data_IF_219960243154
#
_entry.id   IF_219960243154
#
_cell.length_a   1.000
_cell.length_b   1.000
_cell.length_c   1.000
_cell.angle_alpha   90.00
_cell.angle_beta   90.00
_cell.angle_gamma   90.00
#
_symmetry.space_group_name_H-M   'P 1'
#
loop_
_entity.id
_entity.type
_entity.pdbx_description
1 polymer ?
#
# COMPACT_ATOMS: atom_id res chain seq x y z
N UNK A 1 -13.42 -6.65 -11.65
CA UNK A 1 -12.63 -5.85 -10.76
C UNK A 1 -13.88 -5.07 -10.43
N UNK A 2 -14.22 -5.02 -8.78
CA UNK A 2 -14.62 -4.24 -7.71
C UNK A 2 -13.88 -2.79 -7.87
N UNK A 3 -14.52 -2.09 -7.66
CA UNK A 3 -13.61 -0.66 -7.60
C UNK A 3 -13.18 -0.25 -5.75
N UNK A 4 -11.66 0.05 -5.90
CA UNK A 4 -11.78 0.51 -4.07
C UNK A 4 -12.77 1.25 -3.45
N UNK A 5 -13.10 2.07 -3.84
CA UNK A 5 -14.16 3.06 -3.38
C UNK A 5 -15.05 2.50 -3.06
N UNK A 6 -15.66 1.69 -3.65
CA UNK A 6 -16.96 0.88 -3.47
C UNK A 6 -16.48 0.04 -2.79
N UNK A 7 -15.44 -0.77 -2.64
CA UNK A 7 -15.31 -1.90 -1.09
C UNK A 7 -15.04 -0.99 -0.24
N UNK A 8 -14.77 0.13 0.36
CA UNK A 8 -14.70 1.34 1.10
C UNK A 8 -15.78 1.26 1.91
N UNK A 9 -16.87 1.83 0.84
CA UNK A 9 -18.19 2.16 1.12
C UNK A 9 -18.66 0.78 1.72
N UNK A 10 -18.72 -0.15 1.51
CA UNK A 10 -19.35 -1.65 1.73
C UNK A 10 -19.00 -1.91 2.77
N UNK A 11 -17.41 -1.64 3.28
CA UNK A 11 -16.91 -1.94 4.60
C UNK A 11 -17.19 -0.91 5.76
N UNK A 12 -17.26 0.17 5.80
CA UNK A 12 -17.39 1.39 6.59
C UNK A 12 -18.73 1.31 7.05
N UNK A 13 -19.64 0.17 6.25
CA UNK A 13 -21.11 0.19 7.41
C UNK A 13 -21.66 -0.54 8.05
N UNK A 14 -20.07 -1.77 7.89
CA UNK A 14 -19.84 -2.94 8.63
C UNK A 14 -18.96 -2.98 10.04
N UNK A 15 -17.31 -2.18 9.65
CA UNK A 15 -16.45 -2.20 10.56
C UNK A 15 -16.28 -1.08 10.65
N UNK A 16 -14.95 -0.38 11.43
CA UNK A 16 -13.91 0.36 10.90
C UNK A 16 -13.27 0.44 9.95
N UNK A 17 -12.32 0.44 9.60
CA UNK A 17 -11.64 -0.09 8.54
C UNK A 17 -10.02 0.62 9.01
N UNK A 18 -9.71 -0.94 8.84
CA UNK A 18 -7.83 -0.73 9.46
C UNK A 18 -6.80 -0.58 8.28
N UNK A 19 -6.20 0.15 7.76
CA UNK A 19 -5.26 0.43 6.44
C UNK A 19 -4.09 0.88 6.73
N UNK A 20 -3.01 0.58 7.28
CA UNK A 20 -1.53 0.52 7.39
C UNK A 20 -1.12 1.19 6.68
N UNK A 21 -0.11 2.28 6.98
CA UNK A 21 0.87 3.53 6.33
C UNK A 21 2.21 2.61 5.80
N UNK A 22 2.54 2.41 4.96
CA UNK A 22 3.80 2.08 5.10
C UNK A 22 4.76 2.79 3.70
N UNK A 23 5.40 4.08 4.69
CA UNK A 23 6.43 4.77 3.98
C UNK A 23 7.40 4.24 3.32
N UNK A 24 7.59 4.54 2.18
CA UNK A 24 8.83 3.68 1.64
C UNK A 24 9.87 4.29 1.65
N UNK A 25 9.68 5.76 2.21
CA UNK A 25 11.30 6.71 2.14
C UNK A 25 11.63 6.58 3.40
N UNK A 26 11.05 5.69 4.41
CA UNK A 26 11.61 5.22 5.81
C UNK A 26 12.50 3.67 5.97
N UNK A 27 11.40 3.08 4.91
CA UNK A 27 11.94 1.54 5.15
C UNK A 27 12.60 1.11 4.30
N UNK A 28 13.65 -0.04 4.50
CA UNK A 28 14.13 -0.43 3.45
C UNK A 28 13.05 -1.62 2.82
N UNK A 29 13.69 -2.20 1.65
CA UNK A 29 12.62 -3.04 1.34
C UNK A 29 12.80 -4.48 1.70
N UNK A 30 14.01 -4.95 2.52
CA UNK A 30 13.60 -5.81 3.35
C UNK A 30 12.96 -5.65 4.25
N UNK A 31 12.74 -4.56 5.30
CA UNK A 31 11.94 -3.80 5.99
C UNK A 31 10.34 -4.04 5.51
N UNK A 32 9.95 -3.42 4.45
CA UNK A 32 8.85 -3.14 3.27
C UNK A 32 8.00 -5.18 3.28
N UNK A 33 9.14 -5.97 3.37
CA UNK A 33 8.54 -7.31 3.07
C UNK A 33 8.53 -7.70 4.19
N UNK A 34 9.35 -7.43 5.37
CA UNK A 34 8.72 -8.23 6.77
C UNK A 34 7.22 -7.82 7.20
N UNK A 35 7.58 -6.36 6.79
CA UNK A 35 5.86 -5.28 7.01
C UNK A 35 4.80 -5.93 6.00
N UNK A 36 4.67 -5.89 5.48
CA UNK A 36 3.91 -6.68 4.36
C UNK A 36 3.56 -8.04 4.69
N UNK A 37 4.38 -9.01 4.94
CA UNK A 37 3.91 -10.00 5.61
C UNK A 37 3.35 -10.23 6.69
N UNK A 38 3.36 -9.36 7.82
CA UNK A 38 2.94 -8.76 8.83
C UNK A 38 1.65 -8.45 8.91
N UNK A 39 1.21 -7.64 7.68
CA UNK A 39 0.25 -6.89 7.76
C UNK A 39 -0.69 -8.11 6.51
N UNK A 40 -0.99 -8.79 5.90
CA UNK A 40 -1.07 -9.89 5.41
C UNK A 40 -1.41 -10.71 5.99
N UNK A 41 -1.04 -10.67 7.57
CA UNK A 41 -1.35 -11.94 8.66
C UNK A 41 -2.50 -11.02 9.89
N UNK A 42 -2.28 -9.79 10.03
CA UNK A 42 -3.51 -9.12 10.20
C UNK A 42 -4.72 -9.26 9.59
N UNK A 43 -5.41 -8.35 10.47
CA UNK A 43 -7.13 -7.79 9.77
C UNK A 43 -7.24 -6.72 9.00
N UNK A 44 -5.91 -6.23 8.72
CA UNK A 44 -5.98 -5.39 7.66
C UNK A 44 -6.72 -5.32 6.45
N UNK A 45 -7.48 -4.14 6.11
CA UNK A 45 -8.51 -4.09 5.34
C UNK A 45 -7.56 -3.91 3.88
N UNK A 46 -6.69 -3.23 3.60
CA UNK A 46 -6.22 -2.10 2.50
C UNK A 46 -4.63 -1.79 3.24
N UNK A 47 -4.00 -1.77 2.18
CA UNK A 47 -2.79 -1.39 2.34
C UNK A 47 -2.33 0.27 1.74
N UNK A 48 -1.87 1.21 2.42
CA UNK A 48 -1.35 2.33 2.03
C UNK A 48 -0.36 2.42 1.58
N UNK A 49 0.55 2.98 0.97
CA UNK A 49 1.87 3.45 0.15
C UNK A 49 2.43 4.88 -0.03
N UNK A 50 2.84 5.11 0.50
CA UNK A 50 3.59 6.58 0.10
C UNK A 50 4.94 6.87 1.02
N UNK A 51 4.85 7.92 1.12
CA UNK A 51 6.12 8.70 1.90
C UNK A 51 6.49 10.33 1.46
N UNK A 52 7.38 10.73 1.68
CA UNK A 52 7.71 12.10 1.23
C UNK A 52 8.80 12.40 -0.30
N UNK A 53 9.54 13.78 -0.74
CA UNK A 53 9.73 13.96 -1.48
C UNK A 53 10.83 13.62 -2.32
N UNK A 54 11.23 13.40 -3.25
CA UNK A 54 12.33 12.79 -3.92
C UNK A 54 12.32 11.20 -4.67
N UNK A 55 11.12 10.69 -4.56
CA UNK A 55 10.91 9.14 -4.91
C UNK A 55 9.99 9.07 -6.92
N UNK A 56 11.11 8.80 -7.42
CA UNK A 56 11.27 8.00 -8.41
C UNK A 56 10.18 7.05 -9.07
N UNK A 57 9.45 6.71 -10.27
CA UNK A 57 8.29 6.09 -10.76
C UNK A 57 8.92 4.55 -10.79
N UNK A 58 10.42 4.55 -10.79
CA UNK A 58 11.03 3.04 -10.74
C UNK A 58 11.06 2.99 -9.45
N UNK A 59 11.82 3.63 -8.58
CA UNK A 59 11.89 3.29 -6.78
C UNK A 59 10.29 3.03 -6.47
N UNK A 60 8.85 3.73 -7.09
CA UNK A 60 7.61 3.33 -6.33
C UNK A 60 7.18 1.84 -6.90
N UNK A 61 7.65 1.77 -8.30
CA UNK A 61 6.74 0.52 -8.96
C UNK A 61 7.89 -0.58 -7.86
N UNK A 62 9.27 -0.31 -7.86
CA UNK A 62 9.52 -1.31 -7.06
C UNK A 62 8.92 -1.78 -5.43
N UNK A 63 8.59 -0.85 -5.06
CA UNK A 63 7.69 -0.89 -3.72
C UNK A 63 6.72 -1.36 -3.90
N UNK A 64 5.66 -1.03 -4.78
CA UNK A 64 4.35 -1.62 -4.76
C UNK A 64 4.45 -3.08 -5.19
N UNK A 65 5.53 -3.36 -6.28
CA UNK A 65 5.88 -4.96 -6.73
C UNK A 65 5.87 -5.59 -5.55
N UNK A 66 6.46 -4.97 -4.34
CA UNK A 66 7.43 -6.07 -3.00
C UNK A 66 6.24 -5.97 -2.18
N UNK A 67 5.34 -4.71 -1.85
CA UNK A 67 4.47 -4.86 -1.37
C UNK A 67 3.13 -6.26 -2.03
N UNK A 68 2.68 -5.70 -2.88
CA UNK A 68 2.04 -7.06 -3.86
C UNK A 68 2.62 -8.62 -3.54
N UNK A 69 3.66 -8.85 -3.80
CA UNK A 69 4.66 -9.78 -3.79
C UNK A 69 4.13 -10.79 -2.23
N UNK A 70 3.99 -9.92 -1.13
CA UNK A 70 3.85 -10.16 0.09
C UNK A 70 2.97 -10.13 0.85
N UNK A 71 1.73 -9.35 -0.07
CA UNK A 71 0.08 -9.47 0.57
C UNK A 71 -0.73 -9.47 -0.50
N UNK A 72 -1.70 -10.06 0.06
CA UNK A 72 -2.94 -10.34 -1.39
C UNK A 72 -3.62 -8.86 -1.17
N UNK A 73 -3.81 -7.51 -0.15
CA UNK A 73 -4.39 -6.45 0.26
C UNK A 73 -4.50 -5.64 -0.88
N UNK A 74 -5.74 -5.43 -1.42
CA UNK A 74 -5.79 -4.00 -2.22
C UNK A 74 -4.54 -2.71 -1.77
N UNK A 75 -3.83 -2.23 -2.52
CA UNK A 75 -2.57 -1.08 -2.39
C UNK A 75 -3.55 0.12 -3.04
N UNK A 76 -3.60 1.13 -2.08
CA UNK A 76 -3.95 2.57 -2.19
C UNK A 76 -2.70 3.51 -2.22
N UNK A 77 -2.26 3.59 -3.22
CA UNK A 77 -1.13 4.88 -3.23
C UNK A 77 -1.34 6.55 -2.55
N UNK A 78 -0.82 6.98 -1.74
CA UNK A 78 -0.68 7.87 -1.26
C UNK A 78 0.65 9.08 -1.81
N UNK A 79 -0.17 9.92 -2.89
CA UNK A 79 1.52 9.84 -3.48
C UNK A 79 2.04 11.21 -3.20
N UNK A 80 3.03 11.38 -2.22
CA UNK A 80 4.32 13.02 -1.94
C UNK A 80 4.54 13.48 -3.06
N UNK A 81 4.40 12.81 -4.03
CA UNK A 81 5.16 13.73 -5.53
C UNK A 81 4.25 12.88 -6.83
N UNK A 82 4.41 13.04 -8.21
CA UNK A 82 4.19 12.39 -9.18
C UNK A 82 5.29 11.02 -9.39
N UNK A 83 6.49 11.20 -9.08
CA UNK A 83 7.27 9.82 -9.00
C UNK A 83 6.35 8.90 -8.45
N UNK A 84 5.94 9.35 -7.80
CA UNK A 84 5.01 8.22 -6.74
C UNK A 84 3.71 7.82 -7.20
N UNK A 85 3.55 7.66 -8.66
CA UNK A 85 2.82 6.96 -9.31
C UNK A 85 2.62 5.94 -9.78
N UNK A 86 2.17 4.43 -9.30
CA UNK A 86 2.62 3.67 -10.00
C UNK A 86 1.63 3.00 -10.48
N UNK A 87 1.56 1.86 -12.06
CA UNK A 87 1.21 1.25 -12.57
C UNK A 87 0.54 -0.04 -12.34
N UNK A 88 1.24 -0.24 -10.90
CA UNK A 88 1.38 -1.77 -10.18
C UNK A 88 0.14 -1.73 -8.98
N UNK A 89 -0.42 -0.50 -8.90
CA UNK A 89 -1.41 -0.46 -7.77
C UNK A 89 -2.64 -0.67 -8.45
#
# INVERSE_FOLDING_TARGET
>A
MKKILDEIKEKIEKKPLYMPFIDSTVYTMEEITKISKSIRNSEADMVVVGGILNVDMNYMNNVVKRVKENTDLPIIILPGNTGMVSKYA
#
